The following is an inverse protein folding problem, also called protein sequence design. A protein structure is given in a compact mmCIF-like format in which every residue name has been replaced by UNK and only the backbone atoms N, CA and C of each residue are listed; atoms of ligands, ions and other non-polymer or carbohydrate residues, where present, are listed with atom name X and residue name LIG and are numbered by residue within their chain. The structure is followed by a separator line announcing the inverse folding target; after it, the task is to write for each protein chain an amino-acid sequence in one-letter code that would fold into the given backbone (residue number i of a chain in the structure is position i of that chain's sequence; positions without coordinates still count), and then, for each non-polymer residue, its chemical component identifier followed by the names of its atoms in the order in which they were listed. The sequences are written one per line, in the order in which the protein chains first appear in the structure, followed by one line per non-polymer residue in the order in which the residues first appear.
data_IF_513032465587
#
_entry.id   IF_513032465587
#
_cell.length_a   1.000
_cell.length_b   1.000
_cell.length_c   1.000
_cell.angle_alpha   90.00
_cell.angle_beta   90.00
_cell.angle_gamma   90.00
#
_symmetry.space_group_name_H-M   'P 1'
#
loop_
_entity.id
_entity.type
_entity.pdbx_description
1 polymer ?
#
# COMPACT_ATOMS: atom_id res chain seq x y z
N UNK A 1 -9.34 -0.74 20.24
CA UNK A 1 -10.10 -1.55 19.54
C UNK A 1 -11.43 -1.43 18.22
N UNK A 2 -11.87 -0.47 18.28
CA UNK A 2 -12.30 -0.61 17.05
C UNK A 2 -11.89 -0.65 15.34
N UNK A 3 -10.47 0.48 15.52
CA UNK A 3 -9.64 0.71 14.81
C UNK A 3 -8.85 -1.05 14.29
N UNK A 4 -8.54 -1.43 15.52
CA UNK A 4 -8.13 -3.14 14.92
C UNK A 4 -9.42 -3.90 14.43
N UNK A 5 -10.32 -3.72 14.62
CA UNK A 5 -11.82 -4.45 13.80
C UNK A 5 -11.68 -3.59 12.10
N UNK A 6 -11.46 -2.69 12.48
CA UNK A 6 -11.80 -1.99 10.97
C UNK A 6 -10.77 -2.77 10.19
N UNK A 7 -9.07 -2.88 10.68
CA UNK A 7 -8.09 -2.83 10.18
C UNK A 7 -8.00 -4.77 9.43
N UNK A 8 -8.87 -5.49 10.65
CA UNK A 8 -8.76 -6.81 10.47
C UNK A 8 -9.81 -7.13 9.10
N UNK A 9 -11.16 -5.79 9.11
CA UNK A 9 -11.85 -6.64 8.13
C UNK A 9 -11.30 -5.93 6.74
N UNK A 10 -10.50 -4.91 6.84
CA UNK A 10 -9.72 -4.84 5.41
C UNK A 10 -9.22 -5.39 4.60
N UNK A 11 -8.17 -6.45 5.77
CA UNK A 11 -7.32 -7.14 5.16
C UNK A 11 -8.33 -8.10 4.83
N UNK A 12 -9.47 -8.59 5.44
CA UNK A 12 -10.37 -9.95 5.30
C UNK A 12 -10.57 -9.68 3.46
N UNK A 13 -11.36 -8.04 3.50
CA UNK A 13 -12.00 -7.89 2.14
C UNK A 13 -10.63 -8.13 0.87
N UNK A 14 -9.52 -7.43 1.40
CA UNK A 14 -8.24 -7.60 0.40
C UNK A 14 -8.12 -8.84 -0.27
N UNK A 15 -8.17 -9.53 0.93
CA UNK A 15 -7.93 -11.14 0.35
C UNK A 15 -8.54 -11.50 -0.29
N UNK A 16 -10.07 -11.30 -0.33
CA UNK A 16 -11.22 -11.71 -0.64
C UNK A 16 -11.52 -11.44 -1.78
N UNK A 17 -10.89 -9.79 -2.27
CA UNK A 17 -10.52 -9.33 -3.59
C UNK A 17 -9.86 -10.47 -4.61
N UNK A 18 -8.55 -10.65 -3.99
CA UNK A 18 -7.92 -11.30 -4.37
C UNK A 18 -7.93 -12.76 -4.87
N UNK A 19 -8.39 -13.32 -4.26
CA UNK A 19 -9.44 -14.54 -4.46
C UNK A 19 -10.44 -15.07 -5.24
N UNK A 20 -11.28 -13.83 -5.61
CA UNK A 20 -12.34 -13.81 -6.28
C UNK A 20 -12.16 -12.88 -7.65
N UNK A 21 -11.24 -12.52 -7.73
CA UNK A 21 -10.39 -11.83 -9.06
C UNK A 21 -11.12 -12.44 -10.17
N UNK A 22 -11.35 -11.93 -11.10
CA UNK A 22 -12.05 -12.82 -12.23
C UNK A 22 -11.18 -12.05 -13.37
N UNK A 23 -10.80 -13.03 -14.25
CA UNK A 23 -9.56 -13.20 -14.97
C UNK A 23 -8.38 -13.61 -14.03
N UNK A 24 -7.18 -13.35 -15.28
CA UNK A 24 -6.18 -14.34 -14.62
C UNK A 24 -5.24 -12.78 -13.78
N UNK A 25 -4.51 -13.29 -12.68
CA UNK A 25 -3.98 -12.82 -11.38
C UNK A 25 -2.80 -12.58 -12.24
N UNK A 26 -2.31 -11.50 -11.93
CA UNK A 26 -1.04 -11.15 -12.32
C UNK A 26 0.31 -10.76 -11.13
N UNK A 27 1.35 -11.32 -11.20
CA UNK A 27 1.81 -10.84 -10.45
C UNK A 27 2.25 -9.68 -9.61
N UNK A 28 2.39 -8.97 -10.48
CA UNK A 28 2.22 -7.59 -9.65
C UNK A 28 0.85 -7.45 -8.85
N UNK A 29 -0.02 -7.49 -9.47
CA UNK A 29 -1.21 -7.60 -8.69
C UNK A 29 -1.35 -8.11 -7.09
N UNK A 30 -0.33 -9.13 -7.32
CA UNK A 30 -0.30 -10.12 -6.14
C UNK A 30 0.50 -9.31 -4.89
N UNK A 31 2.12 -8.89 -5.55
CA UNK A 31 2.63 -8.07 -4.56
C UNK A 31 2.05 -7.32 -4.58
N UNK A 32 1.40 -6.02 -4.46
CA UNK A 32 0.90 -5.00 -4.06
C UNK A 32 -0.16 -5.40 -2.99
N UNK A 33 -1.29 -6.42 -3.96
CA UNK A 33 -1.69 -6.64 -2.67
C UNK A 33 -1.12 -6.66 -1.36
N UNK A 34 -0.82 -7.86 -1.52
CA UNK A 34 0.08 -8.56 -0.06
C UNK A 34 0.94 -7.41 0.36
N UNK A 35 1.66 -6.33 0.03
CA UNK A 35 2.49 -5.66 0.53
C UNK A 35 1.03 -3.98 1.38
N UNK A 36 0.31 -4.29 1.05
CA UNK A 36 -0.68 -3.32 1.70
C UNK A 36 -1.22 -4.59 2.70
N UNK A 37 -1.52 -5.30 2.54
CA UNK A 37 -1.99 -6.37 3.75
C UNK A 37 -1.09 -6.39 5.04
N UNK A 38 0.37 -6.23 4.54
CA UNK A 38 1.50 -6.17 5.37
C UNK A 38 1.58 -4.89 6.24
N UNK A 39 1.21 -3.68 5.41
CA UNK A 39 1.08 -2.82 6.14
C UNK A 39 -0.47 -2.89 7.16
N UNK A 40 -1.30 -3.19 6.70
CA UNK A 40 -2.03 -3.01 7.63
C UNK A 40 -1.89 -3.65 8.96
N UNK A 41 -1.28 -5.41 8.62
CA UNK A 41 -0.94 -6.12 10.13
C UNK A 41 0.32 -5.42 11.05
N UNK A 42 1.27 -4.27 10.42
CA UNK A 42 1.92 -3.52 11.09
C UNK A 42 1.35 -2.63 11.61
N UNK A 43 0.18 -2.11 11.65
CA UNK A 43 -0.89 -0.90 12.16
C UNK A 43 -1.29 -1.92 13.57
N UNK A 44 -1.39 -3.08 12.89
CA UNK A 44 -2.24 -3.88 14.53
C UNK A 44 -1.03 -4.00 15.16
N UNK A 45 0.27 -4.38 15.12
CA UNK A 45 1.33 -4.01 16.33
C UNK A 45 1.55 -2.59 16.27
N UNK A 46 1.24 -1.83 16.20
CA UNK A 46 1.24 -0.48 16.74
C UNK A 46 1.85 -0.23 18.26
N UNK A 47 1.14 -1.05 19.16
CA UNK A 47 1.14 -1.19 20.55
C UNK A 47 2.58 -1.85 21.00
N UNK A 48 3.10 -2.62 20.00
CA UNK A 48 4.38 -3.47 20.25
C UNK A 48 5.80 -2.95 19.88
N UNK A 49 5.59 -1.61 19.18
CA UNK A 49 6.37 -0.88 18.08
C UNK A 49 6.24 0.32 17.85
N UNK A 50 7.31 1.18 18.08
CA UNK A 50 7.90 2.70 18.17
C UNK A 50 6.76 3.19 17.25
N UNK A 51 6.03 4.12 17.13
CA UNK A 51 5.79 4.93 16.15
C UNK A 51 6.40 5.32 14.77
N UNK A 52 7.19 6.16 15.37
CA UNK A 52 8.46 6.18 14.26
C UNK A 52 8.80 5.19 13.43
N UNK A 53 9.03 4.20 14.17
CA UNK A 53 10.23 2.40 13.39
C UNK A 53 8.64 1.98 12.35
N UNK A 54 7.51 1.83 12.86
CA UNK A 54 6.40 1.62 12.32
C UNK A 54 6.06 2.27 11.21
N UNK A 55 5.93 4.04 11.12
CA UNK A 55 5.57 4.55 9.99
C UNK A 55 6.96 3.86 9.15
N UNK A 56 8.28 4.05 9.44
CA UNK A 56 9.25 3.72 8.54
C UNK A 56 8.82 2.46 7.71
N UNK A 57 8.60 1.35 8.55
CA UNK A 57 8.43 -0.06 7.53
C UNK A 57 7.03 0.24 6.78
N UNK A 58 5.66 1.00 7.29
CA UNK A 58 4.93 1.29 6.59
C UNK A 58 4.89 1.68 5.12
N UNK A 59 5.85 3.04 5.19
CA UNK A 59 5.93 3.61 4.18
C UNK A 59 6.72 2.64 3.37
N UNK A 60 7.73 1.85 3.67
CA UNK A 60 8.70 1.08 2.72
C UNK A 60 7.19 -0.28 1.73
N UNK A 61 6.63 -0.34 2.81
CA UNK A 61 5.01 -1.41 2.19
C UNK A 61 4.69 -1.20 1.41
N UNK A 62 4.23 0.35 1.37
CA UNK A 62 3.66 1.32 0.62
C UNK A 62 4.42 1.33 -0.84
N UNK A 63 5.61 1.57 -0.58
CA UNK A 63 6.24 1.66 -1.53
C UNK A 63 6.55 1.03 -2.54
N UNK A 64 6.57 -1.29 -1.85
CA UNK A 64 6.35 -1.72 -2.49
C UNK A 64 5.24 -2.06 -3.44
N UNK A 65 4.60 -1.81 -2.87
CA UNK A 65 2.87 -1.63 -3.48
C UNK A 65 2.76 -1.10 -4.56
N UNK A 66 3.54 0.46 -4.50
CA UNK A 66 3.09 1.27 -5.72
C UNK A 66 3.82 0.50 -6.69
N UNK A 67 5.56 -0.10 -6.48
CA UNK A 67 5.93 -0.61 -8.14
C UNK A 67 4.72 -1.49 -8.34
N UNK A 68 4.55 -2.51 -7.49
CA UNK A 68 3.57 -3.36 -7.85
C UNK A 68 2.16 -2.86 -9.11
N UNK A 69 2.15 -1.94 -8.40
CA UNK A 69 0.78 -1.17 -9.09
C UNK A 69 1.57 -0.22 -10.22
N UNK A 70 2.47 0.08 -10.72
CA UNK A 70 2.99 0.34 -11.93
C UNK A 70 2.79 -0.40 -13.05
N UNK A 71 2.98 -1.88 -12.36
CA UNK A 71 3.31 -3.00 -13.40
C UNK A 71 1.38 -4.08 -13.80
N UNK A 72 1.01 -3.52 -13.28
CA UNK A 72 -0.29 -3.90 -13.40
C UNK A 72 -0.93 -4.08 -14.92
N UNK A 73 -1.05 -2.76 -15.22
CA UNK A 73 -1.74 -2.68 -16.60
C UNK A 73 -0.75 -3.49 -18.13
N UNK A 74 0.55 -3.08 -17.51
CA UNK A 74 1.33 -4.20 -18.66
C UNK A 74 0.80 -5.96 -17.90
N UNK A 75 1.03 -6.13 -16.62
CA UNK A 75 1.07 -7.88 -16.82
C UNK A 75 -0.44 -7.96 -16.90
N UNK A 76 -1.55 -7.12 -17.07
CA UNK A 76 -2.70 -7.69 -17.04
C UNK A 76 -3.43 -7.24 -18.40
N UNK A 77 -2.82 -6.96 -19.74
CA UNK A 77 -2.98 -6.09 -20.45
C UNK A 77 -4.33 -5.18 -20.90
N UNK A 78 -4.19 -4.35 -19.77
CA UNK A 78 -5.23 -3.27 -19.77
C UNK A 78 -5.31 -2.20 -21.34
N UNK A 79 -6.36 -1.75 -21.54
CA UNK A 79 -6.64 -0.82 -22.66
C UNK A 79 -6.55 0.21 -22.21
N UNK A 80 -6.70 1.05 -23.76
CA UNK A 80 -5.66 2.13 -23.00
C UNK A 80 -6.84 2.95 -22.19
N UNK A 81 -8.34 2.89 -22.12
CA UNK A 81 -9.01 3.84 -21.21
C UNK A 81 -8.76 3.49 -19.91
N UNK A 82 -8.44 1.92 -19.65
CA UNK A 82 -8.34 1.33 -17.84
C UNK A 82 -6.89 2.11 -17.58
N UNK A 83 -6.34 1.45 -18.52
CA UNK A 83 -4.67 1.83 -18.42
C UNK A 83 -4.84 3.37 -17.94
N UNK A 84 -4.79 4.03 -19.03
CA UNK A 84 -5.48 5.84 -18.31
C UNK A 84 -5.53 5.92 -16.87
N UNK A 85 -7.00 5.27 -16.49
CA UNK A 85 -7.80 5.41 -15.29
C UNK A 85 -6.55 4.71 -13.87
N UNK A 86 -5.78 3.82 -14.11
CA UNK A 86 -5.22 3.16 -13.52
C UNK A 86 -3.86 4.51 -13.03
N UNK A 87 -3.32 5.31 -14.42
CA UNK A 87 -2.41 5.98 -14.28
C UNK A 87 -2.25 6.76 -14.12
N UNK A 88 -3.90 7.43 -13.71
CA UNK A 88 -4.23 8.69 -12.69
C UNK A 88 -4.07 8.30 -11.01
N UNK A 89 -4.94 7.36 -11.04
CA UNK A 89 -4.43 6.70 -9.69
C UNK A 89 -3.17 6.46 -8.71
N UNK A 90 -2.36 6.13 -10.14
CA UNK A 90 -1.15 5.88 -9.54
C UNK A 90 -0.16 6.91 -9.47
N UNK A 91 -0.43 7.28 -10.11
CA UNK A 91 0.40 8.97 -9.87
C UNK A 91 0.13 9.84 -8.77
N UNK A 92 -1.64 9.96 -8.05
CA UNK A 92 -2.25 10.50 -6.85
C UNK A 92 -1.18 9.56 -5.88
N UNK A 93 -1.28 8.22 -5.96
CA UNK A 93 -0.75 7.65 -5.34
C UNK A 93 0.74 7.95 -4.55
N UNK A 94 1.42 7.80 -5.83
CA UNK A 94 2.97 8.42 -5.56
C UNK A 94 2.99 9.65 -5.29
N UNK A 95 2.42 10.51 -5.77
CA UNK A 95 2.77 11.62 -4.81
C UNK A 95 2.33 11.75 -3.42
N UNK A 96 1.47 11.38 -2.97
CA UNK A 96 0.88 11.23 -1.49
C UNK A 96 1.82 10.60 -0.88
N UNK A 97 2.54 9.31 -1.32
CA UNK A 97 3.59 8.63 -1.20
C UNK A 97 4.90 9.84 -0.90
N UNK A 98 5.29 9.98 -1.91
CA UNK A 98 6.15 11.06 -1.63
C UNK A 98 6.13 12.37 -0.87
N UNK A 99 4.87 13.28 -0.42
CA UNK A 99 4.65 14.03 0.25
C UNK A 99 5.22 13.18 1.67
N UNK A 100 3.95 11.87 1.96
CA UNK A 100 4.70 11.02 3.28
C UNK A 100 5.84 11.30 3.81
N UNK A 101 6.85 10.80 2.88
CA UNK A 101 8.41 10.37 3.15
C UNK A 101 8.95 11.73 3.36
N UNK A 102 8.63 12.77 2.96
CA UNK A 102 9.11 14.56 3.39
C UNK A 102 8.71 14.77 4.41
N UNK A 103 7.31 14.43 4.76
CA UNK A 103 7.04 14.73 6.27
C UNK A 103 7.60 13.90 7.22
N UNK A 104 8.06 12.63 6.65
CA UNK A 104 8.82 11.51 7.80
C UNK A 104 9.88 12.22 7.65
N UNK A 105 10.86 12.75 7.04
CA UNK A 105 12.50 13.43 6.82
C UNK A 105 12.15 14.26 7.67
N UNK A 106 11.18 15.06 7.61
CA UNK A 106 10.83 16.64 8.43
C UNK A 106 11.15 16.20 10.39
N UNK A 107 10.07 15.26 10.49
CA UNK A 107 9.73 14.65 11.71
C UNK A 107 10.95 14.27 12.31
N UNK A 108 11.82 13.45 11.30
CA UNK A 108 13.24 12.88 12.03
C UNK A 108 14.09 13.79 12.49
N UNK A 109 14.02 14.82 11.54
CA UNK A 109 14.66 16.35 11.89
C UNK A 109 14.27 17.04 13.13
N UNK A 110 13.07 17.14 13.22
CA UNK A 110 12.65 18.04 14.46
C UNK A 110 12.83 16.89 16.01
N UNK A 111 13.08 15.69 15.43
CA UNK A 111 13.20 14.97 17.03
C UNK A 111 14.20 14.58 16.75
N UNK A 112 15.39 14.53 16.73
CA UNK A 112 16.88 14.17 16.81
C UNK A 112 17.91 14.97 16.34
N UNK A 113 17.21 16.27 15.65
CA UNK A 113 18.02 17.93 15.44
C UNK A 113 17.29 19.07 16.21
#
# INVERSE_FOLDING_TARGET
MYQDLIIILGIIFLIYKLITHEGKLSLARVIATFSIIVGCGLVLLSKLISPFVLLFWWLICIGISLIGMYFVPSSENYDEDKAQKHQKLYKGALFSWMFMIALYIFLYILIYY
#
